data_IF_908107505596
#
_entry.id   IF_908107505596
#
_cell.length_a   1.000
_cell.length_b   1.000
_cell.length_c   1.000
_cell.angle_alpha   90.00
_cell.angle_beta   90.00
_cell.angle_gamma   90.00
#
_symmetry.space_group_name_H-M   'P 1'
#
loop_
_entity.id
_entity.type
_entity.pdbx_description
1 polymer ?
#
# COMPACT_ATOMS: atom_id res chain seq x y z
N UNK A 1 -4.77 43.98 17.31
CA UNK A 1 -3.74 42.62 16.38
C UNK A 1 -4.29 41.12 16.78
N UNK A 2 -4.93 40.74 18.54
CA UNK A 2 -5.19 39.90 18.97
C UNK A 2 -6.11 38.73 17.77
N UNK A 3 -7.15 39.18 17.41
CA UNK A 3 -8.32 38.68 16.55
C UNK A 3 -7.72 37.58 15.46
N UNK A 4 -6.68 38.55 14.65
CA UNK A 4 -6.14 37.62 13.44
C UNK A 4 -4.84 36.49 13.83
N UNK A 5 -4.23 36.74 15.24
CA UNK A 5 -3.68 35.55 15.54
C UNK A 5 -4.75 34.46 16.23
N UNK A 6 -5.61 34.79 16.64
CA UNK A 6 -6.59 33.77 17.02
C UNK A 6 -6.63 32.76 16.10
N UNK A 7 -7.51 33.39 15.19
CA UNK A 7 -7.77 32.96 13.93
C UNK A 7 -6.83 31.93 13.20
N UNK A 8 -5.41 32.37 12.69
CA UNK A 8 -4.33 31.84 12.65
C UNK A 8 -3.88 30.60 13.48
N UNK A 9 -4.08 30.38 15.28
CA UNK A 9 -3.86 29.72 15.74
C UNK A 9 -4.76 28.23 15.35
N UNK A 10 -5.97 28.55 15.14
CA UNK A 10 -7.46 27.60 15.50
C UNK A 10 -7.10 27.22 14.04
N UNK A 11 -6.62 27.72 12.72
CA UNK A 11 -6.82 27.49 11.29
C UNK A 11 -5.40 26.36 11.12
N UNK A 12 -4.15 27.07 12.09
CA UNK A 12 -3.36 25.81 12.33
C UNK A 12 -3.66 24.20 13.18
N UNK A 13 -4.19 24.48 14.55
CA UNK A 13 -4.80 23.24 14.94
C UNK A 13 -5.31 22.51 14.00
N UNK A 14 -6.59 23.27 13.47
CA UNK A 14 -7.24 22.29 12.12
C UNK A 14 -6.51 21.34 11.34
N UNK A 15 -5.41 21.95 10.68
CA UNK A 15 -4.73 21.32 9.66
C UNK A 15 -4.24 20.44 10.63
N UNK A 16 -3.24 20.67 11.44
CA UNK A 16 -2.54 19.04 12.50
C UNK A 16 -3.78 18.13 12.27
N UNK A 17 -4.33 18.27 13.26
CA UNK A 17 -6.14 17.56 13.40
C UNK A 17 -6.16 16.86 11.95
N UNK A 18 -6.53 17.60 10.87
CA UNK A 18 -6.85 17.10 9.96
C UNK A 18 -5.55 15.62 9.27
N UNK A 19 -4.10 16.15 9.66
CA UNK A 19 -3.03 15.67 9.35
C UNK A 19 -3.17 14.56 10.09
N UNK A 20 -3.00 14.39 11.24
CA UNK A 20 -2.92 13.64 12.29
C UNK A 20 -3.89 12.58 11.59
N UNK A 21 -5.16 12.73 12.04
CA UNK A 21 -6.38 11.93 11.00
C UNK A 21 -6.04 11.05 9.82
N UNK A 22 -5.65 11.42 9.03
CA UNK A 22 -5.04 11.14 7.92
C UNK A 22 -4.22 10.26 7.81
N UNK A 23 -2.65 10.48 9.02
CA UNK A 23 -2.25 9.58 8.87
C UNK A 23 -2.18 8.26 9.66
N UNK A 24 -3.23 8.38 10.72
CA UNK A 24 -3.82 7.19 11.53
C UNK A 24 -4.92 6.35 10.96
N UNK A 25 -5.92 6.86 9.94
CA UNK A 25 -6.32 6.31 8.85
C UNK A 25 -5.52 5.63 7.69
N UNK A 26 -4.56 5.93 7.06
CA UNK A 26 -3.78 5.23 6.50
C UNK A 26 -2.64 4.27 7.16
N UNK A 27 -2.16 4.26 8.63
CA UNK A 27 -2.09 3.50 9.48
C UNK A 27 -2.90 2.51 9.70
N UNK A 28 -4.10 2.80 10.05
CA UNK A 28 -4.65 1.72 9.96
C UNK A 28 -5.31 0.78 8.91
N UNK A 29 -5.18 1.51 7.90
CA UNK A 29 -5.53 0.32 6.37
C UNK A 29 -4.22 -0.41 6.41
N UNK A 30 -3.37 0.38 6.28
CA UNK A 30 -1.90 -0.23 6.63
C UNK A 30 -1.66 -2.03 6.75
N UNK A 31 -2.07 -1.51 8.51
CA UNK A 31 -2.07 -2.24 9.42
C UNK A 31 -3.16 -4.11 8.71
N UNK A 32 -4.38 -3.54 8.33
CA UNK A 32 -5.39 -4.31 7.59
C UNK A 32 -4.73 -5.00 6.03
N UNK A 33 -3.78 -4.14 5.93
CA UNK A 33 -3.49 -4.98 4.49
C UNK A 33 -2.04 -5.91 5.06
N UNK A 34 -1.56 -5.64 5.73
CA UNK A 34 -0.57 -6.22 6.19
C UNK A 34 -1.12 -8.29 6.78
N UNK A 35 -2.27 -7.15 7.52
CA UNK A 35 -2.70 -8.95 7.86
C UNK A 35 -3.09 -9.56 6.65
N UNK A 36 -3.84 -8.74 5.86
CA UNK A 36 -4.00 -9.84 4.69
C UNK A 36 -3.47 -10.02 3.17
N UNK A 37 -2.29 -9.59 3.13
CA UNK A 37 -1.04 -10.11 3.28
C UNK A 37 -0.44 -11.06 3.49
N UNK A 38 -0.56 -11.96 4.56
CA UNK A 38 -0.31 -13.14 5.12
C UNK A 38 -0.79 -14.24 4.97
N UNK A 39 -2.10 -14.11 4.33
CA UNK A 39 -3.08 -15.07 3.94
C UNK A 39 -3.31 -15.03 2.39
N UNK A 40 -2.87 -14.20 1.73
CA UNK A 40 -2.52 -14.36 0.42
C UNK A 40 -1.53 -15.68 -0.13
N UNK A 41 -1.89 -15.82 -1.39
CA UNK A 41 -1.33 -16.54 -1.85
C UNK A 41 -1.05 -16.22 -3.42
N UNK A 42 0.70 -16.16 -4.26
CA UNK A 42 0.64 -15.95 -5.19
C UNK A 42 -0.10 -17.27 -6.40
N UNK A 43 -0.50 -16.61 -7.56
CA UNK A 43 -1.20 -17.30 -8.88
C UNK A 43 -2.39 -17.17 -8.73
N UNK A 44 -3.05 -16.18 -8.47
CA UNK A 44 -4.41 -15.09 -8.31
C UNK A 44 -4.50 -14.57 -9.58
N UNK A 45 -4.88 -13.60 -9.63
CA UNK A 45 -5.59 -13.13 -10.64
C UNK A 45 -5.22 -11.47 -9.67
N UNK A 46 -4.48 -10.32 -10.75
CA UNK A 46 -4.18 -8.99 -10.25
C UNK A 46 -5.24 -8.59 -9.16
N UNK A 47 -6.49 -8.68 -10.36
CA UNK A 47 -8.17 -7.86 -9.88
C UNK A 47 -8.01 -8.37 -8.39
N UNK A 48 -8.37 -9.65 -7.85
CA UNK A 48 -8.50 -10.49 -7.22
C UNK A 48 -7.40 -9.61 -5.55
N UNK A 49 -5.81 -9.46 -5.83
CA UNK A 49 -5.25 -8.54 -5.41
C UNK A 49 -5.59 -7.09 -4.60
N UNK A 50 -6.09 -6.62 -5.98
CA UNK A 50 -6.50 -5.18 -5.71
C UNK A 50 -7.75 -4.93 -5.25
N UNK A 51 -8.98 -5.95 -4.96
CA UNK A 51 -9.77 -6.36 -4.24
C UNK A 51 -9.44 -6.32 -2.39
N UNK A 52 -9.06 -6.85 -2.09
CA UNK A 52 -8.40 -7.38 -1.00
C UNK A 52 -7.36 -6.23 -0.30
N UNK A 53 -5.88 -5.88 -1.22
CA UNK A 53 -5.57 -4.96 -0.63
C UNK A 53 -6.18 -3.28 -0.80
N UNK A 54 -6.61 -3.21 -1.72
CA UNK A 54 -7.07 -2.24 -2.60
C UNK A 54 -6.35 -1.32 -3.45
N UNK A 55 -6.23 -0.30 -3.82
CA UNK A 55 -6.14 0.41 -4.78
C UNK A 55 -4.08 0.25 -4.44
N UNK A 56 -3.17 0.18 -5.36
CA UNK A 56 -1.94 -0.07 -5.33
C UNK A 56 -1.24 1.64 -5.19
N UNK A 57 -0.84 2.00 -4.62
CA UNK A 57 -0.25 3.84 -4.46
C UNK A 57 1.13 3.85 -5.40
N UNK A 58 1.20 2.74 -6.20
CA UNK A 58 2.68 2.31 -7.38
C UNK A 58 2.59 1.57 -7.90
N UNK A 59 2.49 1.82 -9.15
CA UNK A 59 2.88 0.95 -10.31
C UNK A 59 3.77 0.99 -11.25
N UNK A 60 4.64 -0.19 -11.12
CA UNK A 60 6.15 0.30 -11.99
C UNK A 60 6.31 -1.28 -12.93
N UNK A 61 6.64 -1.06 -14.26
CA UNK A 61 6.42 -1.99 -15.14
C UNK A 61 8.26 -2.49 -15.32
N UNK A 62 8.82 -3.27 -15.61
CA UNK A 62 9.97 -3.71 -15.78
C UNK A 62 10.13 -3.19 -17.11
N UNK A 63 11.61 -2.30 -17.95
CA UNK A 63 12.09 -2.30 -19.08
C UNK A 63 11.30 -2.95 -20.25
N UNK A 64 11.00 -4.26 -20.12
CA UNK A 64 10.54 -5.50 -21.32
C UNK A 64 9.16 -5.76 -21.47
N UNK A 65 8.33 -4.61 -20.26
CA UNK A 65 6.99 -4.47 -20.16
C UNK A 65 6.28 -5.74 -20.07
N UNK A 66 6.91 -7.00 -19.42
CA UNK A 66 6.56 -8.20 -19.27
C UNK A 66 6.18 -8.42 -18.00
N UNK A 67 6.82 -7.56 -16.81
CA UNK A 67 6.30 -8.03 -14.84
C UNK A 67 6.04 -6.29 -14.75
N UNK A 68 5.02 -6.52 -13.95
CA UNK A 68 4.48 -5.29 -13.27
C UNK A 68 4.56 -5.32 -11.90
N UNK A 69 4.97 -4.76 -10.95
CA UNK A 69 5.53 -4.38 -9.45
C UNK A 69 4.76 -3.43 -9.08
N UNK A 70 3.55 -4.18 -8.23
CA UNK A 70 2.69 -3.11 -7.63
C UNK A 70 3.04 -2.58 -6.14
N UNK A 71 2.99 -1.48 -5.70
CA UNK A 71 3.56 -1.41 -4.46
C UNK A 71 1.70 -1.12 -3.36
N UNK A 72 1.20 -1.52 -2.23
CA UNK A 72 -0.16 -1.22 -1.55
C UNK A 72 0.39 -0.41 -0.22
N UNK A 73 -0.83 0.52 -0.06
CA UNK A 73 -0.26 0.98 1.54
C UNK A 73 0.17 0.00 2.57
N UNK A 74 1.07 0.79 3.32
CA UNK A 74 1.62 -0.11 4.33
C UNK A 74 1.48 0.48 5.78
N UNK A 75 1.60 -0.02 7.00
CA UNK A 75 1.96 0.76 8.33
C UNK A 75 3.12 1.47 8.33
N UNK A 76 2.98 2.77 8.83
CA UNK A 76 3.74 4.09 9.06
C UNK A 76 5.38 3.43 9.35
N UNK A 77 5.38 2.43 10.35
CA UNK A 77 6.49 1.58 11.33
C UNK A 77 7.10 0.26 10.32
N UNK A 78 6.07 -0.20 9.32
CA UNK A 78 7.03 -1.38 8.52
C UNK A 78 8.10 -1.09 7.76
N UNK A 79 8.98 -2.56 8.12
CA UNK A 79 10.18 -1.85 7.48
C UNK A 79 10.27 -1.93 6.00
N UNK A 80 9.60 -2.75 5.55
CA UNK A 80 9.15 -2.37 3.94
C UNK A 80 7.77 -2.51 3.26
N UNK A 81 6.78 -1.81 2.20
CA UNK A 81 6.06 -1.84 2.05
C UNK A 81 5.67 -3.19 1.47
N UNK A 82 4.14 -3.41 1.32
CA UNK A 82 3.44 -4.67 0.94
C UNK A 82 4.29 -4.41 -0.79
N UNK A 83 4.80 -5.07 -1.44
CA UNK A 83 4.31 -5.66 -2.76
C UNK A 83 4.23 -6.92 -3.37
N UNK A 84 3.50 -6.24 -4.58
CA UNK A 84 3.67 -7.86 -5.29
C UNK A 84 4.27 -7.96 -7.23
N UNK A 85 4.29 -8.92 -7.35
CA UNK A 85 4.59 -8.71 -9.10
C UNK A 85 3.63 -9.47 -10.09
N UNK A 86 3.27 -9.28 -10.91
CA UNK A 86 2.11 -9.24 -12.20
C UNK A 86 2.86 -10.01 -13.06
N UNK A 87 2.78 -10.66 -13.59
CA UNK A 87 3.35 -11.07 -15.32
C UNK A 87 2.08 -10.43 -15.77
N UNK A 88 2.09 -9.54 -16.34
CA UNK A 88 1.41 -8.59 -17.60
C UNK A 88 0.73 -9.31 -18.82
N UNK A 89 1.60 -10.43 -19.25
CA UNK A 89 0.58 -11.49 -20.04
C UNK A 89 -0.59 -12.16 -19.85
N UNK A 90 -0.35 -12.36 -18.80
CA UNK A 90 -1.36 -13.52 -17.93
C UNK A 90 -2.29 -12.83 -16.55
N UNK A 91 -1.57 -11.84 -16.62
CA UNK A 91 -2.41 -10.58 -15.39
C UNK A 91 -2.24 -11.60 -13.91
N UNK A 92 -1.38 -12.15 -13.53
CA UNK A 92 -1.28 -13.17 -12.70
C UNK A 92 -0.32 -12.34 -11.60
N UNK A 93 -0.41 -13.06 -10.47
CA UNK A 93 0.61 -12.34 -9.09
C UNK A 93 1.24 -13.58 -8.60
N UNK A 94 2.48 -13.09 -9.59
CA UNK A 94 3.74 -14.35 -9.69
C UNK A 94 4.46 -14.24 -7.84
N UNK A 95 4.42 -13.12 -7.55
CA UNK A 95 5.02 -12.54 -6.00
C UNK A 95 4.77 -11.99 -5.38
N UNK A 96 4.55 -12.15 -3.91
CA UNK A 96 3.76 -11.16 -3.00
C UNK A 96 4.84 -11.61 -1.70
N UNK A 97 5.53 -9.64 -1.15
CA UNK A 97 6.14 -9.79 -0.46
C UNK A 97 5.34 -8.82 0.55
N UNK A 98 5.13 -8.76 1.40
CA UNK A 98 4.65 -8.39 2.97
C UNK A 98 5.43 -7.35 3.61
N UNK A 99 6.61 -7.12 3.16
CA UNK A 99 7.51 -6.33 4.09
C UNK A 99 7.63 -6.80 5.18
N UNK A 100 7.19 -7.57 5.99
CA UNK A 100 7.89 -8.46 6.91
C UNK A 100 8.66 -9.47 7.25
N UNK A 101 9.06 -9.85 6.14
CA UNK A 101 9.98 -11.04 5.79
C UNK A 101 9.29 -12.65 5.29
N UNK A 102 7.91 -11.86 5.28
CA UNK A 102 7.25 -12.95 4.11
C UNK A 102 7.15 -12.91 2.78
N UNK A 103 7.75 -13.26 1.80
CA UNK A 103 7.85 -13.77 0.31
C UNK A 103 7.45 -14.92 0.15
N UNK A 104 6.26 -14.94 -0.83
CA UNK A 104 5.88 -15.69 -1.24
C UNK A 104 6.24 -15.93 -3.14
N UNK A 105 6.38 -17.06 -3.57
CA UNK A 105 6.42 -17.17 -5.04
C UNK A 105 6.06 -17.50 -6.00
N UNK A 106 5.27 -17.83 -6.97
CA UNK A 106 4.80 -18.91 -7.48
C UNK A 106 5.70 -19.23 -9.01
N UNK A 107 6.25 -20.14 -8.60
CA UNK A 107 7.22 -20.74 -9.76
C UNK A 107 6.46 -21.34 -11.00
N UNK A 108 5.31 -21.11 -11.49
CA UNK A 108 5.24 -21.72 -12.50
C UNK A 108 5.35 -21.15 -13.96
N UNK A 109 6.47 -20.59 -14.07
CA UNK A 109 6.93 -19.94 -14.90
C UNK A 109 8.28 -19.31 -15.27
#
# INVERSE_FOLDING_TARGET
>A
MTRRRGGLILALTCVVALAGAWVWRTHQQGEVNLKACGVLEPGGQRADLVQILGAPTTIMANQAKTRVALTFTTPFLAEKPIRAVVNVRDDVVMEIDCGDGRIKTYDKY
#
